data_IF_728242314077
#
_entry.id   IF_728242314077
#
_cell.length_a   1.000
_cell.length_b   1.000
_cell.length_c   1.000
_cell.angle_alpha   90.00
_cell.angle_beta   90.00
_cell.angle_gamma   90.00
#
_symmetry.space_group_name_H-M   'P 1'
#
loop_
_entity.id
_entity.type
_entity.pdbx_description
1 polymer ?
#
# COMPACT_ATOMS: atom_id res chain seq x y z
N UNK A 1 38.38 -53.15 -12.70
CA UNK A 1 39.12 -52.78 -11.63
C UNK A 1 39.30 -50.98 -11.45
N UNK A 2 37.94 -50.67 -10.28
CA UNK A 2 38.45 -50.95 -8.77
C UNK A 2 39.16 -49.99 -8.39
N UNK A 3 39.43 -48.88 -7.55
CA UNK A 3 37.82 -48.46 -6.07
C UNK A 3 38.22 -47.12 -6.00
N UNK A 4 36.94 -46.53 -5.69
CA UNK A 4 36.68 -46.00 -4.80
C UNK A 4 37.46 -45.25 -3.54
N UNK A 5 36.75 -44.40 -2.91
CA UNK A 5 37.07 -43.51 -1.77
C UNK A 5 37.11 -42.31 -2.17
N UNK A 6 35.54 -41.87 -1.82
CA UNK A 6 34.44 -41.55 -0.85
C UNK A 6 35.13 -40.84 0.28
N UNK A 7 34.43 -39.69 0.43
CA UNK A 7 34.49 -38.81 1.55
C UNK A 7 33.51 -37.89 1.57
N UNK A 8 32.13 -38.78 2.19
CA UNK A 8 30.75 -37.80 2.63
C UNK A 8 30.41 -37.20 3.32
N UNK A 9 29.92 -36.71 3.88
CA UNK A 9 28.89 -35.66 4.52
C UNK A 9 29.29 -34.85 6.12
N UNK A 10 29.10 -33.71 6.12
CA UNK A 10 27.59 -33.84 6.83
C UNK A 10 26.90 -32.11 6.26
N UNK A 11 25.64 -32.29 6.10
CA UNK A 11 25.54 -30.91 6.49
C UNK A 11 24.50 -30.50 7.56
N UNK A 12 24.80 -28.96 7.98
CA UNK A 12 23.89 -28.13 8.52
C UNK A 12 22.22 -27.97 8.93
N UNK A 13 22.00 -28.91 10.04
CA UNK A 13 20.21 -29.14 10.18
C UNK A 13 19.50 -27.73 10.08
N UNK A 14 18.69 -27.60 9.44
CA UNK A 14 17.06 -26.89 9.60
C UNK A 14 17.39 -26.21 10.89
N UNK A 15 16.56 -24.69 10.40
CA UNK A 15 15.56 -24.20 11.48
C UNK A 15 14.30 -24.60 10.75
N UNK A 16 13.59 -25.37 11.10
CA UNK A 16 12.21 -25.87 10.46
C UNK A 16 10.99 -24.93 11.35
N UNK A 17 10.30 -23.96 10.88
CA UNK A 17 9.67 -23.41 11.29
C UNK A 17 8.56 -22.64 10.69
N UNK A 18 8.58 -22.43 8.96
CA UNK A 18 7.24 -22.09 8.61
C UNK A 18 6.77 -23.02 6.98
N UNK A 19 5.73 -24.04 6.81
CA UNK A 19 5.66 -24.89 6.36
C UNK A 19 4.00 -25.71 6.14
N UNK A 20 3.45 -25.17 7.20
CA UNK A 20 1.78 -25.66 7.14
C UNK A 20 1.00 -24.95 6.84
N UNK A 21 1.09 -23.66 6.53
CA UNK A 21 -0.27 -22.89 6.10
C UNK A 21 -0.10 -23.03 4.70
N UNK A 22 0.97 -22.98 3.79
CA UNK A 22 1.42 -22.67 2.21
C UNK A 22 0.80 -23.73 1.78
N UNK A 23 0.44 -25.18 2.29
CA UNK A 23 0.28 -26.48 1.40
C UNK A 23 -1.25 -26.33 1.84
N UNK A 24 -2.34 -25.62 2.56
CA UNK A 24 -3.59 -25.57 2.64
C UNK A 24 -4.19 -24.95 1.93
N UNK A 25 -3.29 -23.29 1.75
CA UNK A 25 -4.00 -22.47 0.21
C UNK A 25 -3.96 -22.98 -0.76
N UNK A 26 -2.86 -24.44 -1.51
CA UNK A 26 -2.58 -24.39 -2.69
C UNK A 26 -3.62 -25.69 -3.00
N UNK A 27 -4.10 -26.06 -1.82
CA UNK A 27 -5.30 -27.51 -1.96
C UNK A 27 -6.17 -27.21 -2.18
N UNK A 28 -6.76 -26.30 -1.64
CA UNK A 28 -8.15 -25.56 -1.82
C UNK A 28 -8.46 -24.62 -3.11
N UNK A 29 -7.57 -24.24 -3.42
CA UNK A 29 -7.45 -23.99 -5.13
C UNK A 29 -7.88 -24.55 -5.91
N UNK A 30 -7.26 -25.66 -6.12
CA UNK A 30 -7.97 -26.94 -6.79
C UNK A 30 -8.80 -27.53 -6.50
N UNK A 31 -9.80 -27.34 -5.41
CA UNK A 31 -10.97 -27.09 -5.36
C UNK A 31 -11.96 -25.92 -6.19
N UNK A 32 -12.03 -24.56 -6.26
CA UNK A 32 -12.94 -23.82 -6.92
C UNK A 32 -12.17 -23.48 -8.44
N UNK A 33 -11.03 -23.90 -8.39
CA UNK A 33 -10.12 -23.85 -10.05
C UNK A 33 -11.05 -24.72 -10.90
N UNK A 34 -11.11 -25.71 -10.39
CA UNK A 34 -12.43 -27.22 -10.83
C UNK A 34 -13.12 -26.85 -11.54
N UNK A 35 -13.91 -25.00 -11.10
CA UNK A 35 -14.87 -24.70 -12.22
C UNK A 35 -14.13 -24.22 -13.76
N UNK A 36 -12.87 -24.15 -13.67
CA UNK A 36 -12.32 -24.13 -14.94
C UNK A 36 -11.90 -24.94 -15.54
N UNK A 37 -12.13 -26.53 -15.62
CA UNK A 37 -12.01 -27.62 -16.58
C UNK A 37 -13.24 -27.57 -17.75
N UNK A 38 -14.02 -26.69 -17.50
CA UNK A 38 -14.78 -26.52 -18.82
C UNK A 38 -14.49 -25.61 -19.86
N UNK A 39 -12.71 -25.17 -19.59
CA UNK A 39 -12.15 -24.94 -20.76
C UNK A 39 -11.64 -25.18 -21.56
N UNK A 40 -12.75 -26.35 -22.64
CA UNK A 40 -12.67 -25.96 -23.58
C UNK A 40 -13.93 -26.04 -24.95
N UNK A 41 -14.68 -25.02 -23.92
CA UNK A 41 -16.00 -25.05 -25.18
C UNK A 41 -16.36 -22.97 -25.40
N UNK A 42 -15.30 -22.46 -24.48
CA UNK A 42 -15.69 -20.80 -24.80
C UNK A 42 -14.24 -20.26 -25.69
N UNK A 43 -14.65 -19.61 -26.07
CA UNK A 43 -14.34 -18.81 -27.19
C UNK A 43 -12.84 -17.93 -27.36
N UNK A 44 -12.60 -17.73 -26.06
CA UNK A 44 -10.87 -17.18 -25.58
C UNK A 44 -10.48 -18.17 -24.86
N UNK A 45 -8.72 -18.35 -24.75
CA UNK A 45 -7.88 -19.11 -24.33
C UNK A 45 -8.05 -19.15 -22.49
N UNK A 46 -7.94 -19.48 -21.43
CA UNK A 46 -8.16 -19.54 -20.21
C UNK A 46 -7.88 -18.30 -19.20
N UNK A 47 -6.51 -17.95 -19.82
CA UNK A 47 -5.78 -16.80 -19.46
C UNK A 47 -6.07 -15.64 -19.54
N UNK A 48 -7.75 -15.37 -20.73
CA UNK A 48 -8.28 -14.62 -20.53
C UNK A 48 -9.55 -14.24 -19.87
N UNK A 49 -10.09 -15.08 -19.57
CA UNK A 49 -10.40 -15.49 -18.17
C UNK A 49 -10.04 -14.96 -16.78
N UNK A 50 -9.30 -15.82 -16.69
CA UNK A 50 -8.01 -15.26 -15.41
C UNK A 50 -7.78 -13.82 -15.63
N UNK A 51 -7.99 -13.29 -16.20
CA UNK A 51 -7.67 -11.44 -16.57
C UNK A 51 -8.50 -11.11 -15.53
N UNK A 52 -9.99 -11.45 -15.41
CA UNK A 52 -11.41 -10.96 -14.69
C UNK A 52 -11.48 -11.81 -13.52
N UNK A 53 -10.76 -12.97 -13.60
CA UNK A 53 -11.38 -13.41 -11.87
C UNK A 53 -11.16 -12.75 -11.12
N UNK A 54 -12.21 -12.29 -9.92
CA UNK A 54 -11.95 -11.39 -9.09
C UNK A 54 -11.31 -12.18 -8.04
N UNK A 55 -11.16 -13.42 -7.58
CA UNK A 55 -10.31 -14.07 -6.61
C UNK A 55 -8.88 -14.17 -7.16
N UNK A 56 -8.67 -14.42 -7.85
CA UNK A 56 -7.18 -14.85 -8.89
C UNK A 56 -6.67 -13.47 -8.64
N UNK A 57 -7.82 -11.67 -9.20
CA UNK A 57 -6.90 -10.80 -8.93
C UNK A 57 -6.89 -10.01 -7.32
N UNK A 58 -7.62 -10.89 -6.95
CA UNK A 58 -7.90 -10.50 -4.88
C UNK A 58 -6.38 -10.74 -4.63
N UNK A 59 -6.17 -11.99 -4.68
CA UNK A 59 -5.17 -12.69 -4.72
C UNK A 59 -3.46 -11.91 -5.06
N UNK A 60 -3.74 -11.43 -5.95
CA UNK A 60 -2.82 -10.70 -6.69
C UNK A 60 -2.72 -9.20 -6.14
N UNK A 61 -3.97 -8.90 -5.60
CA UNK A 61 -3.64 -6.97 -5.01
C UNK A 61 -3.60 -7.31 -3.70
N UNK A 62 -3.65 -8.79 -3.03
CA UNK A 62 -3.03 -8.59 -1.60
C UNK A 62 -1.57 -8.55 -1.75
N UNK A 63 -0.72 -9.62 -2.68
CA UNK A 63 0.18 -9.83 -2.52
C UNK A 63 1.07 -8.64 -2.74
N UNK A 64 0.77 -7.59 -3.74
CA UNK A 64 1.43 -6.71 -3.99
C UNK A 64 1.21 -5.78 -2.80
N UNK A 65 0.27 -5.38 -2.26
CA UNK A 65 0.23 -4.66 -1.03
C UNK A 65 0.90 -5.58 -0.04
N UNK A 66 0.92 -6.56 0.38
CA UNK A 66 2.34 -7.09 1.51
C UNK A 66 3.38 -6.63 0.93
N UNK A 67 3.66 -6.74 -0.48
CA UNK A 67 4.89 -6.10 -0.43
C UNK A 67 5.68 -4.84 -0.78
N UNK A 68 4.30 -3.76 -0.89
CA UNK A 68 4.33 -2.59 -1.06
C UNK A 68 4.34 -1.65 0.46
N UNK A 69 2.90 -2.07 0.39
CA UNK A 69 2.64 -1.46 2.20
C UNK A 69 2.93 -2.07 3.53
N UNK A 70 2.98 -3.36 3.36
CA UNK A 70 2.83 -4.88 4.25
C UNK A 70 2.04 -4.51 5.68
N UNK A 71 2.08 -3.69 5.67
CA UNK A 71 0.69 -3.21 7.06
C UNK A 71 -0.52 -2.32 6.79
N UNK A 72 -1.60 -2.71 7.02
CA UNK A 72 -2.15 -3.88 7.66
C UNK A 72 -2.15 -5.41 6.63
N UNK A 73 -2.33 -5.98 7.02
CA UNK A 73 -1.92 -7.12 6.04
C UNK A 73 -3.71 -7.86 5.51
N UNK A 74 -3.78 -7.79 4.00
CA UNK A 74 -4.72 -7.73 3.30
C UNK A 74 -5.36 -9.40 3.32
N UNK A 75 -4.69 -10.05 3.60
CA UNK A 75 -4.91 -11.75 3.30
C UNK A 75 -5.88 -12.51 3.99
N UNK A 76 -6.68 -11.66 5.24
CA UNK A 76 -8.06 -12.23 5.51
C UNK A 76 -9.17 -11.56 5.00
N UNK A 77 -8.93 -10.48 3.92
CA UNK A 77 -9.97 -10.67 2.76
C UNK A 77 -9.88 -10.74 1.59
N UNK A 78 -8.45 -12.18 1.22
CA UNK A 78 -8.49 -12.42 -0.56
C UNK A 78 -9.69 -13.28 -0.33
N UNK A 79 -10.41 -13.90 -0.03
CA UNK A 79 -11.75 -14.96 0.19
C UNK A 79 -13.05 -13.99 -0.10
N UNK A 80 -12.87 -12.72 -0.02
CA UNK A 80 -14.31 -11.70 -0.33
C UNK A 80 -13.61 -10.87 -1.20
N UNK A 81 -13.46 -10.92 -2.53
CA UNK A 81 -12.76 -10.21 -2.99
C UNK A 81 -13.57 -8.71 -3.46
N UNK A 82 -15.09 -8.41 -2.13
CA UNK A 82 -15.91 -7.32 -3.05
C UNK A 82 -15.58 -6.65 -1.64
N UNK A 83 -15.29 -7.09 -0.37
CA UNK A 83 -14.75 -6.45 0.71
C UNK A 83 -13.33 -6.08 0.46
N UNK A 84 -12.47 -6.79 -0.18
CA UNK A 84 -11.15 -6.60 -0.48
C UNK A 84 -10.84 -5.42 -1.57
N UNK A 85 -10.93 -5.27 -1.87
CA UNK A 85 -11.38 -4.20 -3.54
C UNK A 85 -11.82 -2.43 -2.48
N UNK A 86 -12.70 -2.35 -2.07
CA UNK A 86 -13.05 -1.02 -1.27
C UNK A 86 -11.68 -1.08 -0.05
N UNK A 87 -11.30 -2.10 0.20
CA UNK A 87 -10.18 -1.90 1.57
C UNK A 87 -8.85 -1.37 1.25
N UNK A 88 -8.50 -2.03 -0.23
CA UNK A 88 -7.81 -1.18 -0.96
C UNK A 88 -7.51 -0.27 -1.29
N UNK A 89 -8.84 0.21 -1.80
CA UNK A 89 -9.20 1.18 -2.90
C UNK A 89 -9.13 2.55 -1.33
N UNK A 90 -9.87 2.68 -0.27
CA UNK A 90 -9.91 3.16 0.78
C UNK A 90 -8.42 3.67 1.26
N UNK A 91 -7.70 2.79 1.18
CA UNK A 91 -5.98 2.81 1.99
C UNK A 91 -5.07 2.83 0.60
N UNK A 92 -5.03 3.34 -0.44
CA UNK A 92 -4.31 3.42 -1.32
C UNK A 92 -3.86 4.78 -1.60
N UNK A 93 -2.68 5.25 -1.32
CA UNK A 93 -1.88 6.28 -0.91
C UNK A 93 -1.96 7.18 -2.66
N UNK A 94 -2.86 7.11 -3.31
CA UNK A 94 -3.10 8.24 -3.92
C UNK A 94 -3.93 9.49 -3.66
N UNK A 95 -4.52 10.20 -4.96
CA UNK A 95 -4.87 11.61 -4.89
C UNK A 95 -5.98 11.33 -4.55
N UNK A 96 -6.59 12.10 -4.22
CA UNK A 96 -8.42 12.13 -3.96
C UNK A 96 -9.09 12.02 -4.96
N UNK A 97 -9.07 12.56 -5.95
CA UNK A 97 -9.54 12.66 -7.49
C UNK A 97 -9.31 11.84 -8.10
N UNK A 98 -8.05 10.38 -8.22
CA UNK A 98 -7.92 8.82 -8.19
C UNK A 98 -8.84 8.56 -7.32
N UNK A 99 -8.91 8.68 -6.26
CA UNK A 99 -9.25 7.52 -5.00
C UNK A 99 -11.06 7.53 -5.83
N UNK A 100 -11.32 8.69 -5.76
CA UNK A 100 -12.71 8.66 -6.28
C UNK A 100 -13.57 7.99 -7.73
N UNK A 101 -12.39 8.41 -8.31
CA UNK A 101 -12.33 7.53 -9.65
C UNK A 101 -12.76 6.06 -9.90
N UNK A 102 -11.90 5.56 -8.78
CA UNK A 102 -11.38 4.22 -8.23
C UNK A 102 -12.19 3.76 -7.89
N UNK A 103 -13.10 4.52 -6.48
CA UNK A 103 -13.97 3.67 -5.94
C UNK A 103 -15.61 4.09 -6.72
N UNK A 104 -16.11 4.52 -7.64
CA UNK A 104 -16.86 5.00 -8.49
C UNK A 104 -16.97 3.46 -9.73
N UNK A 105 -15.72 2.72 -10.01
CA UNK A 105 -16.06 1.37 -10.78
C UNK A 105 -16.58 0.80 -10.18
N UNK A 106 -17.74 0.75 -11.11
CA UNK A 106 -18.41 -0.89 -11.15
C UNK A 106 -17.83 -1.84 -11.32
N UNK A 107 -17.79 -2.99 -10.71
CA UNK A 107 -17.42 -4.11 -10.98
C UNK A 107 -16.12 -4.48 -9.93
N UNK A 108 -15.85 -5.87 -9.57
CA UNK A 108 -14.98 -6.24 -8.54
C UNK A 108 -13.80 -6.22 -9.38
N UNK A 109 -13.97 -6.91 -10.46
CA UNK A 109 -12.87 -7.01 -11.57
C UNK A 109 -11.87 -5.85 -11.73
N UNK A 110 -12.56 -5.07 -12.64
CA UNK A 110 -12.62 -3.88 -12.84
C UNK A 110 -11.61 -3.11 -11.46
N UNK A 111 -12.85 -2.80 -10.70
CA UNK A 111 -11.87 -2.22 -9.54
C UNK A 111 -10.63 -2.66 -9.05
N UNK A 112 -10.22 -4.37 -9.03
CA UNK A 112 -9.08 -4.79 -8.37
C UNK A 112 -8.03 -4.55 -9.64
N UNK A 113 -8.73 -4.50 -10.77
CA UNK A 113 -7.47 -4.45 -12.08
C UNK A 113 -6.99 -2.92 -11.91
N UNK A 114 -7.64 -1.90 -11.17
CA UNK A 114 -7.22 -0.24 -11.43
C UNK A 114 -6.36 0.01 -10.10
N UNK A 115 -6.85 -1.13 -9.10
CA UNK A 115 -5.93 -1.34 -7.76
C UNK A 115 -4.71 -1.49 -8.26
N UNK A 116 -4.45 -2.95 -8.70
CA UNK A 116 -3.44 -3.69 -9.30
C UNK A 116 -2.33 -2.77 -10.01
N UNK A 117 -2.72 -2.03 -10.91
CA UNK A 117 -2.76 -0.90 -11.51
C UNK A 117 -1.57 0.25 -10.81
N UNK A 118 -2.38 1.05 -9.86
CA UNK A 118 -2.13 1.60 -9.45
C UNK A 118 -1.12 1.77 -8.15
N UNK A 119 -1.46 0.10 -7.77
CA UNK A 119 -0.07 -0.27 -6.33
C UNK A 119 1.25 -0.73 -7.39
N UNK A 120 0.95 -0.48 -8.76
CA UNK A 120 2.65 -0.83 -9.59
C UNK A 120 2.64 0.35 -9.87
N UNK A 121 2.08 1.45 -10.04
CA UNK A 121 2.75 2.74 -10.85
C UNK A 121 2.98 3.93 -9.23
N UNK A 122 2.49 3.31 -8.42
CA UNK A 122 2.57 4.43 -6.96
C UNK A 122 4.55 4.20 -6.87
N UNK A 123 4.60 5.25 -6.53
CA UNK A 123 6.50 5.07 -6.83
C UNK A 123 7.11 6.50 -5.90
N UNK A 124 6.38 7.49 -6.71
CA UNK A 124 6.56 9.55 -5.65
C UNK A 124 5.33 9.72 -5.66
N UNK A 125 5.34 10.62 -4.28
CA UNK A 125 4.88 11.52 -4.16
C UNK A 125 5.13 12.80 -4.64
N UNK A 126 4.34 13.61 -5.51
CA UNK A 126 4.73 15.08 -5.98
C UNK A 126 3.74 15.88 -5.35
N UNK A 127 3.78 17.28 -4.99
CA UNK A 127 2.70 18.10 -4.69
C UNK A 127 1.72 18.26 -5.95
N UNK A 128 1.12 18.25 -5.26
CA UNK A 128 0.08 18.52 -6.47
C UNK A 128 0.09 19.69 -6.93
N UNK A 129 0.35 21.26 -6.93
CA UNK A 129 0.05 21.96 -7.47
C UNK A 129 1.10 22.62 -8.48
N UNK A 130 2.36 22.24 -7.85
CA UNK A 130 3.67 22.56 -8.79
C UNK A 130 4.57 21.27 -9.20
N UNK A 131 3.96 19.75 -8.92
CA UNK A 131 4.56 18.66 -9.44
C UNK A 131 5.65 18.76 -8.56
N UNK A 132 6.58 19.33 -7.82
CA UNK A 132 7.71 19.17 -7.03
C UNK A 132 7.69 17.73 -6.34
N UNK A 133 8.80 17.20 -6.36
CA UNK A 133 9.02 15.68 -5.73
C UNK A 133 9.19 16.07 -4.07
N UNK A 134 8.25 14.92 -3.20
CA UNK A 134 7.90 15.67 -1.89
C UNK A 134 8.31 14.34 -1.18
N UNK A 135 8.26 13.01 -1.62
CA UNK A 135 8.66 11.62 -1.08
C UNK A 135 8.87 10.20 -1.80
N UNK A 136 9.12 9.41 -1.66
CA UNK A 136 9.12 8.30 -2.46
C UNK A 136 8.58 7.20 -1.54
N UNK A 137 7.78 6.24 -2.72
CA UNK A 137 7.01 5.02 -1.65
C UNK A 137 7.97 4.76 -0.87
N UNK A 138 8.85 4.30 -0.58
CA UNK A 138 10.04 3.58 -0.31
C UNK A 138 9.79 4.17 0.96
N UNK A 139 9.80 5.49 1.71
CA UNK A 139 9.78 6.42 2.37
C UNK A 139 8.00 6.19 3.03
N UNK A 140 6.95 5.77 2.70
CA UNK A 140 6.32 5.26 3.64
C UNK A 140 6.29 4.59 5.35
N UNK A 141 5.64 4.77 6.14
CA UNK A 141 5.76 4.35 7.50
C UNK A 141 4.34 4.14 7.88
N UNK A 142 4.05 3.08 8.59
CA UNK A 142 2.66 2.70 9.47
C UNK A 142 2.83 3.28 10.71
N UNK A 143 2.04 4.52 10.78
CA UNK A 143 1.98 5.25 12.25
C UNK A 143 0.32 4.76 13.12
N UNK A 144 0.08 4.22 12.38
CA UNK A 144 -1.11 3.62 12.32
C UNK A 144 -1.55 2.70 12.12
N UNK A 145 -2.70 1.56 13.15
CA UNK A 145 -3.48 0.20 13.07
C UNK A 145 -3.79 -0.29 11.68
N UNK A 146 -4.57 1.16 11.17
CA UNK A 146 -5.39 1.42 10.08
C UNK A 146 -4.08 1.42 8.81
N UNK A 147 -3.11 1.30 8.60
CA UNK A 147 -1.96 1.50 7.85
C UNK A 147 -1.82 2.26 7.68
N UNK A 148 -1.10 2.99 6.48
CA UNK A 148 -0.05 4.80 5.87
C UNK A 148 -0.90 5.59 6.06
N UNK A 149 -2.14 5.09 5.61
CA UNK A 149 -2.93 6.39 5.06
C UNK A 149 -3.82 6.36 6.73
N UNK A 150 -4.44 7.24 7.45
CA UNK A 150 -5.23 7.75 8.58
C UNK A 150 -6.22 9.19 8.56
N UNK A 151 -7.06 9.44 8.80
CA UNK A 151 -8.18 10.57 8.34
C UNK A 151 -8.16 10.84 10.18
N UNK A 152 -7.83 12.17 10.13
CA UNK A 152 -7.52 12.88 11.35
C UNK A 152 -8.65 14.08 11.53
N UNK A 153 -8.83 14.57 12.61
CA UNK A 153 -9.90 15.77 12.50
C UNK A 153 -8.86 16.87 13.22
N UNK A 154 -9.16 18.02 12.58
CA UNK A 154 -8.42 19.30 13.47
C UNK A 154 -9.26 19.88 14.55
N UNK A 155 -9.25 20.79 15.28
CA UNK A 155 -9.22 21.37 16.50
C UNK A 155 -10.88 22.45 15.54
N UNK A 156 -10.76 22.42 14.63
CA UNK A 156 -12.01 23.16 14.12
C UNK A 156 -12.61 22.59 12.95
N UNK A 157 -12.69 20.92 13.48
CA UNK A 157 -13.63 20.10 12.58
C UNK A 157 -12.85 19.86 10.83
N UNK A 158 -12.30 20.04 10.71
CA UNK A 158 -11.46 19.74 9.28
C UNK A 158 -10.61 18.36 8.95
N UNK A 159 -11.81 17.25 8.22
CA UNK A 159 -10.75 16.19 8.14
C UNK A 159 -9.92 16.35 7.39
N UNK A 160 -8.82 15.62 7.75
CA UNK A 160 -7.45 15.11 7.08
C UNK A 160 -6.63 14.12 6.61
N UNK A 161 -7.17 13.50 5.58
CA UNK A 161 -6.45 12.72 5.03
C UNK A 161 -5.14 12.31 5.00
N UNK A 162 -3.98 11.41 5.81
CA UNK A 162 -2.79 11.64 6.27
C UNK A 162 -2.07 11.00 5.96
N UNK A 163 -0.83 10.75 4.75
CA UNK A 163 -0.09 9.59 4.59
C UNK A 163 1.26 10.13 5.60
N UNK A 164 1.51 8.61 6.08
CA UNK A 164 3.06 8.87 6.66
C UNK A 164 4.09 8.81 6.39
N UNK A 165 4.71 8.87 5.70
CA UNK A 165 6.58 8.80 5.65
C UNK A 165 7.62 9.54 6.66
N UNK A 166 8.65 8.41 6.40
CA UNK A 166 10.18 9.01 6.95
C UNK A 166 10.60 9.91 6.80
N UNK A 167 10.98 10.13 5.32
CA UNK A 167 11.94 10.70 4.87
C UNK A 167 10.28 11.71 3.83
N UNK A 168 10.88 13.35 3.80
CA UNK A 168 10.16 14.58 2.88
C UNK A 168 11.02 15.56 2.15
N UNK A 169 11.18 15.56 1.33
CA UNK A 169 12.00 16.91 0.33
C UNK A 169 11.18 17.66 -0.35
N UNK A 170 12.20 19.00 -0.22
CA UNK A 170 11.29 20.10 -0.90
C UNK A 170 10.12 21.06 0.10
N UNK A 171 10.34 20.45 1.46
CA UNK A 171 9.03 21.06 2.42
C UNK A 171 10.25 22.05 3.44
N UNK A 172 9.38 23.29 3.67
CA UNK A 172 9.62 24.45 4.68
C UNK A 172 8.29 24.08 5.78
N UNK A 173 9.18 24.43 6.80
CA UNK A 173 8.64 24.51 8.62
C UNK A 173 8.12 25.73 8.61
N UNK A 174 7.27 26.03 9.25
CA UNK A 174 6.61 27.03 9.82
C UNK A 174 6.36 27.58 10.67
N UNK A 175 6.11 28.03 11.95
CA UNK A 175 5.93 27.75 12.99
C UNK A 175 6.89 27.40 14.04
N UNK A 176 6.65 27.53 15.45
CA UNK A 176 7.45 26.45 16.55
C UNK A 176 6.56 25.51 16.17
N UNK A 177 7.18 24.33 16.30
CA UNK A 177 6.52 22.61 16.63
C UNK A 177 5.47 23.23 18.14
N UNK A 178 4.63 22.18 18.26
CA UNK A 178 3.62 21.79 18.93
C UNK A 178 2.90 20.29 19.24
N UNK A 179 2.36 20.58 21.09
CA UNK A 179 1.99 19.14 20.84
C UNK A 179 0.29 19.25 21.24
N UNK A 180 0.00 20.47 21.12
CA UNK A 180 -1.41 20.44 20.75
C UNK A 180 -2.80 20.16 20.33
N UNK A 181 -3.73 18.75 20.56
CA UNK A 181 -4.28 17.94 19.68
C UNK A 181 -3.50 17.77 18.60
N UNK A 182 -2.00 17.20 18.94
CA UNK A 182 -1.34 16.19 17.74
C UNK A 182 -2.08 14.63 17.94
N UNK A 183 -2.13 14.08 16.96
CA UNK A 183 -2.87 13.14 16.01
C UNK A 183 -2.40 11.98 16.54
N UNK A 184 -0.41 11.78 16.82
CA UNK A 184 0.12 11.10 16.97
C UNK A 184 1.28 11.26 18.93
N UNK A 185 0.18 10.35 19.95
CA UNK A 185 0.58 10.76 21.12
C UNK A 185 1.59 10.56 21.17
N UNK A 186 2.83 11.43 22.18
CA UNK A 186 4.39 11.61 21.97
C UNK A 186 5.26 12.22 21.27
N UNK A 187 4.44 12.87 20.40
CA UNK A 187 4.73 14.05 18.64
C UNK A 187 4.43 15.34 18.95
N UNK A 188 5.08 15.96 18.81
CA UNK A 188 5.35 17.28 18.82
C UNK A 188 4.70 17.35 16.53
N UNK A 189 4.35 18.19 16.57
CA UNK A 189 3.94 18.46 15.23
C UNK A 189 3.87 19.86 14.61
N UNK A 190 4.61 20.26 13.36
CA UNK A 190 5.36 21.41 12.98
C UNK A 190 4.49 21.75 10.97
N UNK A 191 4.05 22.79 10.58
CA UNK A 191 3.42 23.30 9.40
C UNK A 191 4.56 22.83 8.35
N UNK A 192 3.81 21.99 7.55
CA UNK A 192 5.54 21.83 6.35
C UNK A 192 4.64 22.22 5.27
N UNK A 193 4.64 23.53 4.67
CA UNK A 193 4.73 23.83 3.29
C UNK A 193 5.62 23.37 2.23
N UNK A 194 4.96 23.00 1.02
CA UNK A 194 6.11 23.34 -0.63
C UNK A 194 7.29 24.40 -0.70
N UNK A 195 8.17 24.29 -0.51
CA UNK A 195 8.84 25.25 -0.37
C UNK A 195 9.15 25.95 -2.05
N UNK A 196 8.47 25.28 -2.67
CA UNK A 196 8.37 25.83 -4.33
C UNK A 196 6.74 26.73 -4.68
N UNK A 197 5.72 26.25 -3.91
CA UNK A 197 4.87 26.88 -4.54
C UNK A 197 4.14 27.41 -2.73
N UNK A 198 4.28 27.11 -1.86
CA UNK A 198 3.85 27.97 -0.44
C UNK A 198 2.79 26.67 -0.17
N UNK A 199 1.92 25.97 -1.09
CA UNK A 199 1.26 24.94 -0.36
C UNK A 199 1.54 24.14 0.75
N UNK A 200 0.66 24.33 1.37
CA UNK A 200 0.50 24.24 2.65
C UNK A 200 0.28 21.88 2.62
N UNK A 201 1.66 21.30 2.59
CA UNK A 201 1.77 19.69 2.36
C UNK A 201 0.84 19.11 3.72
N UNK A 202 1.44 19.42 4.28
CA UNK A 202 1.11 18.59 6.06
C UNK A 202 2.10 19.18 7.07
N UNK A 203 2.75 18.14 7.64
CA UNK A 203 3.06 18.21 8.93
C UNK A 203 4.14 17.22 9.23
N UNK A 204 5.37 18.07 9.78
CA UNK A 204 6.53 17.17 10.45
C UNK A 204 5.97 17.03 12.01
N UNK A 205 5.96 15.54 12.36
CA UNK A 205 6.04 15.05 13.82
C UNK A 205 7.52 15.09 14.06
N UNK A 206 7.84 15.57 15.51
CA UNK A 206 8.85 15.20 16.21
C UNK A 206 8.66 14.73 17.64
N UNK A 207 9.37 13.52 18.18
CA UNK A 207 9.24 12.56 18.91
C UNK A 207 9.88 13.60 20.15
N UNK A 208 8.95 13.63 21.35
CA UNK A 208 9.16 14.46 22.63
C UNK A 208 9.83 13.90 23.56
N UNK A 209 9.98 12.65 23.59
CA UNK A 209 10.54 11.82 24.19
C UNK A 209 11.87 10.65 23.68
N UNK A 210 12.98 10.63 24.08
CA UNK A 210 14.01 9.91 23.71
C UNK A 210 14.33 8.73 23.42
N UNK A 211 13.01 7.95 23.96
CA UNK A 211 12.82 6.52 23.61
C UNK A 211 12.44 6.46 22.54
N UNK A 212 11.07 7.12 22.13
CA UNK A 212 10.28 7.18 21.42
C UNK A 212 10.98 6.88 19.41
N UNK A 213 10.06 5.95 18.94
CA UNK A 213 10.47 5.46 17.66
C UNK A 213 9.34 5.83 16.13
N UNK A 214 9.32 5.87 15.17
CA UNK A 214 10.96 6.66 14.47
C UNK A 214 10.78 8.53 15.41
N UNK A 215 12.13 8.71 15.05
CA UNK A 215 12.63 10.12 16.48
C UNK A 215 11.96 11.12 15.07
N UNK A 216 11.77 11.16 14.13
CA UNK A 216 10.22 11.88 13.21
C UNK A 216 10.16 11.09 12.60
N UNK A 217 9.16 11.79 11.45
CA UNK A 217 7.87 11.21 10.84
C UNK A 217 7.03 12.46 9.73
N UNK A 218 6.64 12.67 8.92
CA UNK A 218 6.20 13.93 8.04
C UNK A 218 4.49 13.00 7.94
N UNK A 219 3.50 13.71 7.78
CA UNK A 219 2.32 13.27 7.38
C UNK A 219 1.67 14.51 6.43
N UNK A 220 1.93 13.93 4.98
CA UNK A 220 1.57 14.53 4.17
C UNK A 220 -0.17 13.84 3.87
N UNK A 221 -0.81 15.56 3.27
CA UNK A 221 -2.03 15.60 3.12
C UNK A 221 -2.27 14.65 1.88
N UNK A 222 -3.32 13.94 1.50
CA UNK A 222 -3.64 13.26 0.47
C UNK A 222 -4.18 13.85 -0.54
N UNK A 223 -5.33 15.44 -0.47
CA UNK A 223 -5.74 16.15 -1.21
C UNK A 223 -4.33 17.40 -1.95
N UNK A 224 -3.07 16.81 -1.64
CA UNK A 224 -1.73 17.85 -1.70
C UNK A 224 -0.99 17.05 -2.95
N UNK A 225 -1.56 15.46 -2.86
CA UNK A 225 -0.72 14.79 -3.58
C UNK A 225 -1.16 14.63 -5.14
N UNK A 226 -0.13 14.77 -6.13
CA UNK A 226 -0.55 14.93 -7.68
C UNK A 226 -0.89 13.39 -8.31
N UNK A 227 -1.91 13.85 -8.77
CA UNK A 227 -1.89 12.38 -10.10
C UNK A 227 -0.82 11.74 -10.69
N UNK A 228 -0.90 10.79 -10.97
CA UNK A 228 0.56 10.33 -11.73
C UNK A 228 -0.29 9.82 -13.28
N UNK A 229 0.43 11.23 -13.56
CA UNK A 229 0.05 11.05 -15.18
C UNK A 229 -0.03 9.95 -16.07
N UNK A 230 1.08 8.93 -15.42
CA UNK A 230 0.67 8.02 -16.31
C UNK A 230 -0.04 6.85 -16.05
N UNK A 231 -1.61 6.80 -15.27
CA UNK A 231 -2.71 5.95 -14.71
C UNK A 231 -3.90 6.41 -15.91
N UNK A 232 -3.84 7.72 -16.60
CA UNK A 232 -4.83 8.39 -16.99
C UNK A 232 -4.62 7.79 -18.98
N UNK A 233 -3.53 7.04 -19.16
CA UNK A 233 -3.52 7.04 -20.42
C UNK A 233 -3.94 5.67 -21.01
N UNK A 234 -4.75 4.82 -20.27
CA UNK A 234 -5.02 3.61 -20.67
C UNK A 234 -6.68 3.44 -20.62
N UNK A 235 -7.00 4.32 -21.40
CA UNK A 235 -8.83 4.14 -22.04
C UNK A 235 -8.22 3.41 -23.46
#
# INVERSE_FOLDING_TARGET
>A
MSNEDDLCLTPLQSLLTARTRDTKWRRQYHAYSKQASQAPLSFWPQWVYEMYDSYILARKAAELWRQIIAKPNMDDHVRKPDILSFHIGSKLPVSESVRQKLLEIDGISYRLQKEIQLLKAFNVIKCRNCQSHIAKRSDVVVMSTDGPLGAYVNPDGYVHETITVSNATGLALTGSPSTVHSWFPGYSWTIALCAACESHIGWLFRATKKNLRPRSFWGIRSSQIADDAQVDQSE
#
